data_IF_593537039478
#
_entry.id   IF_593537039478
#
_cell.length_a   1.000
_cell.length_b   1.000
_cell.length_c   1.000
_cell.angle_alpha   90.00
_cell.angle_beta   90.00
_cell.angle_gamma   90.00
#
_symmetry.space_group_name_H-M   'P 1'
#
loop_
_entity.id
_entity.type
_entity.pdbx_description
1 polymer ?
#
# COMPACT_ATOMS: atom_id res chain seq x y z
N UNK A 1 -0.24 -1.38 6.80
CA UNK A 1 0.52 -2.23 7.32
C UNK A 1 -0.56 -3.43 8.03
N UNK A 2 -1.42 -3.09 8.76
CA UNK A 2 -2.49 -3.69 9.68
C UNK A 2 -3.71 -4.37 8.31
N UNK A 3 -4.10 -3.98 7.09
CA UNK A 3 -4.90 -4.38 6.40
C UNK A 3 -4.16 -5.16 5.59
N UNK A 4 -3.22 -4.88 4.98
CA UNK A 4 -2.28 -6.20 4.32
C UNK A 4 -1.92 -7.27 5.37
N UNK A 5 -1.54 -7.12 6.42
CA UNK A 5 -1.55 -8.45 7.36
C UNK A 5 -2.59 -9.10 7.62
N UNK A 6 -3.99 -8.30 8.11
CA UNK A 6 -4.99 -9.21 8.19
C UNK A 6 -5.35 -9.92 6.61
N UNK A 7 -5.48 -9.47 5.52
CA UNK A 7 -5.55 -10.00 4.19
C UNK A 7 -4.65 -11.72 3.86
N UNK A 8 -3.41 -11.03 4.48
CA UNK A 8 -2.49 -12.40 4.71
C UNK A 8 -2.90 -13.50 5.72
N UNK A 9 -3.30 -13.12 7.10
CA UNK A 9 -3.77 -14.03 7.79
C UNK A 9 -5.22 -14.70 7.08
N UNK A 10 -5.49 -14.31 7.38
CA UNK A 10 -6.97 -15.16 5.71
C UNK A 10 -6.83 -15.96 4.88
N UNK A 11 -6.08 -15.63 4.04
CA UNK A 11 -5.42 -16.16 3.08
C UNK A 11 -4.64 -17.72 3.75
N UNK A 12 -3.86 -17.23 4.57
CA UNK A 12 -3.22 -18.34 5.08
C UNK A 12 -4.03 -19.51 5.94
N UNK A 13 -4.88 -18.86 6.83
CA UNK A 13 -5.92 -19.75 7.64
C UNK A 13 -6.92 -20.34 6.98
N UNK A 14 -7.08 -19.80 5.93
CA UNK A 14 -8.34 -20.91 5.06
C UNK A 14 -7.68 -21.98 3.97
N UNK A 15 -6.03 -21.69 3.06
CA UNK A 15 -5.60 -22.62 3.27
C UNK A 15 -5.25 -23.86 3.72
N UNK A 16 -5.46 -23.40 5.25
CA UNK A 16 -5.09 -24.14 6.38
C UNK A 16 -6.26 -25.10 6.79
N UNK A 17 -7.71 -24.68 6.36
CA UNK A 17 -8.24 -25.20 6.35
C UNK A 17 -9.54 -24.12 8.03
N UNK A 18 -8.75 -23.34 8.74
CA UNK A 18 -8.83 -22.92 9.75
C UNK A 18 -9.45 -21.42 9.73
N UNK A 19 -10.48 -21.32 10.76
CA UNK A 19 -11.63 -20.33 11.15
C UNK A 19 -10.98 -18.98 10.53
N UNK A 20 -11.31 -18.08 9.64
CA UNK A 20 -10.63 -16.58 9.26
C UNK A 20 -11.20 -15.90 10.32
N UNK A 21 -10.27 -14.35 10.35
CA UNK A 21 -11.02 -13.07 10.97
C UNK A 21 -12.14 -12.51 9.84
N UNK A 22 -13.30 -13.14 9.50
CA UNK A 22 -14.22 -12.53 8.92
C UNK A 22 -15.54 -12.78 8.94
N UNK A 23 -16.64 -11.83 8.25
CA UNK A 23 -17.63 -12.51 8.25
C UNK A 23 -18.04 -13.49 7.15
N UNK A 24 -17.22 -12.80 6.12
CA UNK A 24 -17.80 -13.69 4.91
C UNK A 24 -16.09 -13.64 3.93
N UNK A 25 -15.53 -14.35 3.45
CA UNK A 25 -14.07 -14.69 3.06
C UNK A 25 -14.76 -15.33 1.97
N UNK A 26 -14.08 -14.89 0.32
CA UNK A 26 -13.87 -15.56 -1.07
C UNK A 26 -12.89 -15.35 -1.03
N UNK A 27 -12.28 -16.52 -1.22
CA UNK A 27 -10.46 -17.04 -1.48
C UNK A 27 -10.68 -17.50 -2.64
N UNK A 28 -9.26 -17.51 -3.88
CA UNK A 28 -9.03 -18.01 -4.91
C UNK A 28 -7.80 -19.18 -4.37
N UNK A 29 -7.90 -19.83 -4.97
CA UNK A 29 -6.63 -20.89 -5.00
C UNK A 29 -5.24 -20.20 -4.79
N UNK A 30 -4.57 -20.32 -4.04
CA UNK A 30 -2.80 -19.38 -3.99
C UNK A 30 -2.06 -20.73 -3.68
N UNK A 31 -1.25 -20.65 -4.28
CA UNK A 31 0.04 -21.51 -4.32
C UNK A 31 1.36 -21.19 -3.20
N UNK A 32 1.04 -19.58 -3.99
CA UNK A 32 2.65 -18.82 -3.48
C UNK A 32 2.04 -17.61 -2.55
N UNK A 33 2.00 -17.23 -1.62
CA UNK A 33 1.83 -15.57 -0.86
C UNK A 33 3.23 -15.36 -0.85
N UNK A 34 3.01 -13.65 -1.48
CA UNK A 34 4.18 -12.76 -1.12
C UNK A 34 3.90 -11.92 -0.43
N UNK A 35 5.19 -11.23 0.50
CA UNK A 35 4.60 -10.23 1.30
C UNK A 35 6.25 -9.12 0.92
N UNK A 36 5.98 -8.35 0.40
CA UNK A 36 6.61 -7.16 0.22
C UNK A 36 6.50 -6.21 0.86
N UNK A 37 7.74 -5.68 1.90
CA UNK A 37 7.42 -4.29 2.52
C UNK A 37 8.80 -4.03 2.52
N UNK A 38 8.73 -2.63 2.69
CA UNK A 38 10.21 -1.94 2.65
C UNK A 38 11.27 -2.39 3.77
N UNK A 39 12.65 -2.53 2.88
CA UNK A 39 13.43 -3.14 3.03
C UNK A 39 14.45 -2.27 4.28
N UNK A 40 14.71 -2.19 5.37
CA UNK A 40 15.14 -1.00 6.23
C UNK A 40 16.51 -1.23 5.95
N UNK A 41 17.03 -0.95 4.41
CA UNK A 41 18.37 -1.43 3.91
C UNK A 41 19.06 0.44 3.43
N UNK A 42 20.59 0.25 3.41
CA UNK A 42 21.29 1.42 3.21
C UNK A 42 20.62 1.62 1.38
N UNK A 43 20.53 2.40 0.95
CA UNK A 43 20.43 2.58 -0.63
C UNK A 43 21.73 2.77 -1.56
N UNK A 44 22.27 1.57 -1.66
CA UNK A 44 23.29 1.44 -2.59
C UNK A 44 22.48 0.97 -3.99
N UNK A 45 23.15 1.66 -5.32
CA UNK A 45 22.83 1.32 -6.31
C UNK A 45 22.50 -0.43 -6.84
N UNK A 46 23.27 -1.11 -5.90
CA UNK A 46 23.34 -2.56 -6.07
C UNK A 46 22.01 -3.05 -5.63
N UNK A 47 21.98 -2.35 -4.22
CA UNK A 47 20.62 -2.72 -3.65
C UNK A 47 19.20 -3.04 -4.21
N UNK A 48 19.51 -1.85 -4.75
CA UNK A 48 18.25 -1.34 -6.03
C UNK A 48 17.68 -2.08 -6.76
N UNK A 49 19.27 -2.77 -7.65
CA UNK A 49 19.18 -3.32 -8.58
C UNK A 49 18.43 -4.91 -8.28
N UNK A 50 18.96 -5.32 -7.14
CA UNK A 50 18.74 -6.52 -6.26
C UNK A 50 17.40 -7.12 -6.01
N UNK A 51 16.88 -5.66 -5.55
CA UNK A 51 15.34 -5.36 -5.30
C UNK A 51 14.26 -5.76 -6.52
N UNK A 52 14.99 -4.55 -7.78
CA UNK A 52 14.22 -5.11 -9.07
C UNK A 52 14.36 -6.08 -9.76
N UNK A 53 15.17 -7.04 -9.34
CA UNK A 53 15.65 -8.26 -10.05
C UNK A 53 14.17 -9.28 -9.13
N UNK A 54 14.61 -9.03 -7.74
CA UNK A 54 13.41 -9.99 -7.03
C UNK A 54 11.87 -9.87 -7.20
N UNK A 55 11.84 -8.62 -7.16
CA UNK A 55 10.38 -8.00 -7.56
C UNK A 55 9.89 -8.74 -9.18
N UNK A 56 10.56 -8.18 -9.89
CA UNK A 56 10.36 -8.59 -11.44
C UNK A 56 10.25 -10.53 -11.44
N UNK A 57 11.35 -11.64 -10.77
CA UNK A 57 11.14 -12.94 -10.28
C UNK A 57 9.60 -13.56 -10.00
N UNK A 58 9.25 -12.31 -8.77
CA UNK A 58 7.89 -12.61 -7.70
C UNK A 58 6.96 -12.56 -9.09
N UNK A 59 7.12 -11.57 -9.72
CA UNK A 59 5.57 -10.85 -10.49
C UNK A 59 5.52 -11.90 -11.95
N UNK A 60 7.09 -12.22 -12.17
CA UNK A 60 7.09 -13.31 -13.65
C UNK A 60 6.52 -14.45 -13.49
N UNK A 61 6.64 -14.91 -11.88
CA UNK A 61 6.23 -16.03 -11.82
C UNK A 61 4.78 -16.34 -12.28
N UNK A 62 4.51 -18.21 -12.84
CA UNK A 62 3.08 -18.09 -13.28
C UNK A 62 2.30 -19.13 -12.57
N UNK A 63 3.13 -19.03 -11.11
CA UNK A 63 1.91 -19.88 -10.18
C UNK A 63 1.04 -19.18 -9.68
N UNK A 64 -0.68 -19.94 -9.13
CA UNK A 64 -1.35 -18.83 -8.52
C UNK A 64 -0.84 -17.86 -7.22
N UNK A 65 -1.17 -16.80 -7.31
CA UNK A 65 -0.28 -16.17 -6.06
C UNK A 65 -1.28 -15.23 -5.88
N UNK A 66 -0.94 -14.53 -4.34
CA UNK A 66 -1.45 -13.59 -3.88
C UNK A 66 -0.42 -12.66 -3.29
N UNK A 67 -0.04 -11.39 -4.11
CA UNK A 67 1.51 -10.55 -3.76
C UNK A 67 0.69 -9.60 -2.98
N UNK A 68 1.19 -8.74 -1.92
CA UNK A 68 0.77 -8.14 -0.83
C UNK A 68 1.85 -6.98 -0.51
N UNK A 69 2.31 -5.77 -1.09
CA UNK A 69 2.84 -4.54 -0.92
C UNK A 69 2.47 -3.49 -0.02
N UNK A 70 3.53 -3.37 1.06
CA UNK A 70 3.20 -2.42 1.62
C UNK A 70 4.87 -1.53 1.01
N UNK A 71 4.32 0.09 0.75
CA UNK A 71 5.16 1.45 0.29
C UNK A 71 6.47 0.81 -0.26
N UNK A 72 6.03 -0.01 -0.92
CA UNK A 72 7.13 -0.03 -2.30
C UNK A 72 7.72 0.69 -2.96
N UNK A 73 7.23 1.94 -2.68
CA UNK A 73 7.87 3.28 -3.53
C UNK A 73 8.91 3.75 -2.66
N UNK A 74 9.39 3.28 -1.25
CA UNK A 74 10.10 3.58 -0.29
C UNK A 74 11.81 3.06 -1.11
N UNK A 75 12.05 2.31 -2.24
CA UNK A 75 13.36 1.72 -2.72
C UNK A 75 13.46 3.01 -3.51
N UNK A 76 13.22 4.03 -4.08
CA UNK A 76 13.65 5.08 -4.67
C UNK A 76 12.80 6.43 -4.87
N UNK A 77 13.05 7.17 -5.80
CA UNK A 77 12.36 8.91 -5.59
C UNK A 77 11.21 8.39 -6.02
N UNK A 78 10.16 9.36 -5.58
CA UNK A 78 8.63 8.92 -5.84
C UNK A 78 8.09 8.58 -7.33
N UNK A 79 8.97 9.57 -7.91
CA UNK A 79 8.39 9.37 -9.59
C UNK A 79 8.93 7.90 -10.12
N UNK A 80 10.37 7.50 -9.97
CA UNK A 80 10.76 6.71 -10.47
C UNK A 80 9.96 5.53 -9.96
N UNK A 81 9.96 5.27 -8.20
CA UNK A 81 8.82 4.62 -7.81
C UNK A 81 7.41 4.21 -8.03
N UNK A 82 6.90 5.09 -8.57
CA UNK A 82 5.33 4.85 -9.32
C UNK A 82 5.45 4.23 -10.54
N UNK A 83 6.67 5.03 -11.36
CA UNK A 83 6.52 3.67 -12.49
C UNK A 83 7.25 2.45 -12.47
N UNK A 84 7.83 1.81 -11.72
CA UNK A 84 8.06 0.75 -11.19
C UNK A 84 6.66 -0.09 -11.01
N UNK A 85 6.51 0.55 -9.97
CA UNK A 85 4.79 0.07 -9.48
C UNK A 85 3.97 -0.16 -11.01
N UNK A 86 3.75 0.50 -11.34
CA UNK A 86 2.99 0.90 -12.61
C UNK A 86 3.47 -0.56 -13.53
N UNK A 87 4.36 -0.40 -13.96
CA UNK A 87 5.81 -2.09 -14.50
C UNK A 87 5.17 -3.18 -13.83
N UNK A 88 4.81 -3.23 -12.27
CA UNK A 88 4.56 -4.58 -11.70
C UNK A 88 2.68 -4.69 -12.09
N UNK A 89 2.21 -4.07 -11.75
CA UNK A 89 1.14 -3.51 -11.87
C UNK A 89 0.55 -4.38 -13.16
N UNK A 90 0.89 -3.59 -14.27
CA UNK A 90 1.10 -4.24 -15.84
C UNK A 90 1.23 -5.35 -15.91
N UNK A 91 2.24 -6.12 -15.61
CA UNK A 91 2.32 -7.30 -15.89
C UNK A 91 2.15 -8.66 -14.52
N UNK A 92 1.45 -7.95 -13.84
CA UNK A 92 0.41 -8.83 -12.45
C UNK A 92 -0.87 -8.64 -13.73
N UNK A 93 -1.69 -7.82 -14.09
CA UNK A 93 -2.95 -7.63 -14.44
C UNK A 93 -2.69 -8.64 -15.87
N UNK A 94 -1.34 -8.99 -16.61
CA UNK A 94 -1.30 -9.69 -17.47
C UNK A 94 -1.53 -11.56 -17.30
N UNK A 95 -1.27 -12.00 -15.92
CA UNK A 95 -1.43 -13.11 -15.30
C UNK A 95 -2.99 -13.78 -14.83
N UNK A 96 -3.77 -14.30 -15.17
CA UNK A 96 -5.36 -14.56 -14.67
C UNK A 96 -5.08 -15.37 -13.31
N UNK A 97 -4.25 -15.87 -12.77
CA UNK A 97 -4.02 -16.58 -11.23
C UNK A 97 -3.27 -15.97 -10.36
N UNK A 98 -2.86 -14.37 -10.91
CA UNK A 98 -2.07 -13.24 -9.91
C UNK A 98 -3.18 -12.51 -9.51
N UNK A 99 -3.47 -12.20 -7.93
CA UNK A 99 -3.95 -11.10 -7.65
C UNK A 99 -2.71 -10.29 -6.90
N UNK A 100 -2.74 -9.09 -6.93
CA UNK A 100 -1.63 -7.89 -6.12
C UNK A 100 -2.62 -6.97 -5.39
N UNK A 101 -2.44 -6.86 -4.21
CA UNK A 101 -3.19 -5.76 -3.39
C UNK A 101 -1.90 -4.77 -2.55
N UNK A 102 -1.85 -3.74 -2.95
CA UNK A 102 -0.68 -2.47 -2.60
C UNK A 102 -1.18 -1.11 -1.94
N UNK A 103 -0.69 -1.43 -1.01
CA UNK A 103 -0.72 0.12 0.11
C UNK A 103 0.29 0.91 -0.59
N UNK A 104 0.02 2.32 -0.47
CA UNK A 104 0.58 3.37 -1.37
C UNK A 104 0.14 4.64 -0.73
N UNK A 105 0.73 5.82 -0.44
CA UNK A 105 0.63 7.45 -0.64
C UNK A 105 0.83 7.55 -2.28
N UNK A 106 1.12 6.93 -2.90
CA UNK A 106 1.96 7.55 -4.34
C UNK A 106 0.55 7.16 -5.39
N UNK A 107 -0.50 6.58 -4.66
CA UNK A 107 -1.40 6.27 -6.00
C UNK A 107 -2.21 6.94 -7.03
N UNK A 108 -2.07 8.71 -6.59
CA UNK A 108 -2.20 9.18 -8.30
C UNK A 108 -0.62 9.02 -8.99
N UNK A 109 0.39 9.56 -8.69
CA UNK A 109 1.71 8.86 -9.43
C UNK A 109 1.36 7.61 -10.30
N UNK A 110 0.86 7.02 -9.46
CA UNK A 110 0.91 5.06 -10.19
C UNK A 110 -0.36 5.23 -10.79
N UNK A 111 -1.38 5.38 -11.20
CA UNK A 111 -2.23 5.77 -11.57
C UNK A 111 -2.10 6.81 -13.24
N UNK A 112 -1.19 7.93 -13.06
CA UNK A 112 -0.81 8.41 -14.37
C UNK A 112 0.11 7.89 -14.81
N UNK A 113 1.06 6.99 -14.34
CA UNK A 113 2.21 6.05 -14.72
C UNK A 113 1.40 4.54 -15.31
N UNK A 114 0.74 4.28 -15.08
CA UNK A 114 -0.28 2.87 -15.04
C UNK A 114 -1.16 3.54 -16.90
N UNK A 115 -1.88 4.40 -16.66
CA UNK A 115 -1.99 4.87 -17.79
C UNK A 115 -3.77 4.33 -18.01
N UNK A 116 -4.19 3.63 -17.22
CA UNK A 116 -5.78 3.10 -17.57
C UNK A 116 -6.13 3.06 -16.25
N UNK A 117 -7.72 2.94 -16.53
CA UNK A 117 -8.50 2.87 -15.43
C UNK A 117 -9.59 1.64 -14.88
N UNK A 118 -8.37 0.64 -15.17
CA UNK A 118 -8.74 -0.61 -14.75
C UNK A 118 -7.94 -1.63 -13.36
N UNK A 119 -7.71 -0.18 -12.71
CA UNK A 119 -7.41 -0.75 -11.25
C UNK A 119 -8.33 -0.24 -10.31
N UNK A 120 -8.85 -1.10 -9.76
CA UNK A 120 -9.85 -1.23 -8.34
C UNK A 120 -8.53 -0.08 -7.12
N UNK A 121 -9.13 0.96 -7.08
CA UNK A 121 -8.32 2.17 -5.92
C UNK A 121 -9.88 1.80 -4.74
N UNK A 122 -9.41 1.88 -3.32
CA UNK A 122 -10.21 2.24 -2.34
C UNK A 122 -9.13 2.63 -1.17
N UNK A 123 -9.53 3.87 -0.86
CA UNK A 123 -8.92 5.16 -0.13
C UNK A 123 -9.36 4.85 1.39
N UNK A 124 -8.43 5.55 2.17
CA UNK A 124 -9.12 5.29 3.86
C UNK A 124 -7.93 7.20 3.99
N UNK A 125 -9.40 7.77 4.56
CA UNK A 125 -8.95 9.36 4.70
C UNK A 125 -9.23 9.85 6.28
N UNK A 126 -8.07 10.70 6.46
CA UNK A 126 -8.73 11.41 7.40
C UNK A 126 -9.79 12.35 7.49
N UNK A 127 -11.05 12.23 8.30
CA UNK A 127 -11.51 13.38 8.21
C UNK A 127 -12.06 14.76 8.71
N UNK A 128 -11.10 14.66 9.79
CA UNK A 128 -10.39 16.14 10.46
C UNK A 128 -9.86 15.90 11.63
N UNK A 129 -9.52 16.78 12.59
CA UNK A 129 -9.20 16.56 13.68
C UNK A 129 -10.48 16.68 14.90
N UNK A 130 -10.74 15.92 15.98
CA UNK A 130 -11.77 15.96 16.88
C UNK A 130 -11.67 17.52 17.94
N UNK A 131 -12.61 17.03 19.25
CA UNK A 131 -12.20 18.31 20.09
C UNK A 131 -10.90 18.29 20.94
N UNK A 132 -10.43 17.18 20.83
CA UNK A 132 -8.97 16.72 21.38
C UNK A 132 -7.85 16.91 20.63
N UNK A 133 -8.04 17.35 19.11
CA UNK A 133 -7.10 17.09 18.47
C UNK A 133 -6.31 16.17 18.01
N UNK A 134 -7.31 15.26 18.02
CA UNK A 134 -6.63 13.54 17.37
C UNK A 134 -7.49 13.11 15.90
N UNK A 135 -6.83 12.89 15.40
CA UNK A 135 -7.31 12.29 13.96
C UNK A 135 -8.10 11.71 13.77
N UNK A 136 -9.85 11.83 13.55
CA UNK A 136 -10.79 11.07 13.16
C UNK A 136 -10.60 10.22 11.75
N UNK A 137 -9.88 8.71 11.77
CA UNK A 137 -9.88 8.42 10.84
C UNK A 137 -10.94 7.15 10.53
N UNK A 138 -11.73 7.24 9.91
CA UNK A 138 -12.79 5.81 9.04
C UNK A 138 -11.39 5.19 8.76
N UNK A 139 -11.39 4.12 9.46
CA UNK A 139 -10.49 3.02 8.59
C UNK A 139 -11.07 1.75 7.82
N UNK A 140 -12.65 1.74 7.51
CA UNK A 140 -13.20 1.22 6.61
C UNK A 140 -12.84 1.65 5.05
N UNK A 141 -12.15 1.23 3.75
CA UNK A 141 -11.68 1.35 2.76
C UNK A 141 -12.70 1.37 1.85
N UNK A 142 -12.79 3.17 1.75
CA UNK A 142 -13.85 3.57 1.06
C UNK A 142 -13.49 3.10 -0.78
N UNK A 143 -14.37 2.34 -1.38
CA UNK A 143 -14.42 1.84 -3.02
C UNK A 143 -14.59 2.68 -3.31
N UNK A 144 -13.51 3.00 -4.80
CA UNK A 144 -13.28 3.33 -5.70
C UNK A 144 -12.81 4.73 -5.31
N UNK A 145 -12.22 5.20 -4.19
CA UNK A 145 -12.06 6.62 -4.01
C UNK A 145 -10.50 6.81 -3.63
N UNK A 146 -10.02 7.68 -4.32
CA UNK A 146 -8.93 7.42 -4.03
C UNK A 146 -8.64 9.11 -2.97
N UNK A 147 -8.23 8.02 -1.93
CA UNK A 147 -7.93 8.91 -0.83
C UNK A 147 -6.94 10.21 -1.02
N UNK A 148 -7.30 11.14 -0.28
CA UNK A 148 -6.02 12.66 0.06
C UNK A 148 -5.41 12.19 0.81
N UNK A 149 -3.95 12.52 0.90
CA UNK A 149 -3.28 12.55 1.79
C UNK A 149 -3.73 13.90 2.48
N UNK A 150 -3.65 13.98 4.21
CA UNK A 150 -3.99 15.24 4.60
C UNK A 150 -2.94 15.88 5.29
N UNK A 151 -1.66 16.03 4.94
CA UNK A 151 -0.15 16.61 6.00
C UNK A 151 -0.48 18.04 7.25
N UNK A 152 -1.36 18.39 6.62
CA UNK A 152 -2.11 19.89 6.72
C UNK A 152 -2.54 19.97 8.14
N UNK A 153 -3.27 18.71 8.41
CA UNK A 153 -4.11 17.90 9.67
C UNK A 153 -3.18 18.19 10.73
N UNK A 154 -1.96 17.65 10.19
CA UNK A 154 -0.51 17.37 11.21
C UNK A 154 -0.48 18.00 11.56
N UNK A 155 0.04 18.68 10.57
CA UNK A 155 0.78 20.31 10.86
C UNK A 155 -0.40 20.91 11.73
N UNK A 156 -1.40 21.47 11.33
CA UNK A 156 -2.71 21.87 12.34
C UNK A 156 -2.53 21.66 13.64
N UNK A 157 -2.32 20.35 13.89
CA UNK A 157 -2.43 19.57 15.36
C UNK A 157 -1.20 19.94 16.30
N UNK A 158 0.17 20.12 15.64
CA UNK A 158 1.00 20.31 15.79
C UNK A 158 1.13 22.28 16.27
N UNK A 159 0.97 22.54 15.47
CA UNK A 159 0.70 24.20 15.80
C UNK A 159 -0.78 24.47 16.67
N UNK A 160 -1.59 23.90 16.59
CA UNK A 160 -2.72 24.06 17.96
C UNK A 160 -2.35 23.35 19.49
N UNK A 161 -1.07 22.60 19.45
CA UNK A 161 -0.95 21.63 20.37
C UNK A 161 0.62 22.50 21.00
N UNK A 162 1.30 22.99 19.90
CA UNK A 162 2.16 23.60 20.36
C UNK A 162 2.39 25.06 21.26
N UNK A 163 2.48 25.27 22.44
CA UNK A 163 3.02 26.87 22.62
C UNK A 163 4.39 27.49 22.36
N UNK A 164 5.37 26.98 21.95
CA UNK A 164 6.16 27.25 21.24
C UNK A 164 7.15 27.31 19.97
N UNK A 165 7.77 26.84 19.67
CA UNK A 165 8.83 26.56 18.10
C UNK A 165 7.87 26.20 17.18
N UNK A 166 7.25 24.84 17.02
CA UNK A 166 6.13 24.49 15.83
C UNK A 166 5.28 25.39 15.49
N UNK A 167 4.50 26.43 16.28
CA UNK A 167 3.69 27.48 16.10
C UNK A 167 4.67 28.87 14.99
N UNK A 168 5.93 29.00 15.83
CA UNK A 168 6.90 29.41 14.90
C UNK A 168 7.22 29.73 13.60
N UNK A 169 7.37 27.91 12.98
CA UNK A 169 7.68 27.68 12.47
C UNK A 169 6.47 27.65 11.61
N UNK A 170 5.73 26.65 11.79
CA UNK A 170 4.36 26.30 10.59
C UNK A 170 2.86 26.85 11.08
N UNK A 171 2.97 28.37 12.12
CA UNK A 171 1.75 28.77 12.25
C UNK A 171 1.35 29.81 11.52
#
# INVERSE_FOLDING_TARGET
ATLLELVAHIAILAHMGLPVPAEHALIGRVEALHVLAKSSGTQSAGALETTLVDLAQVVSNTQPKLILADELEAITEPGAGARIIAGMLRAAQQQSDTSMVLVTHLAPAILEAYGSDNLRIDGIEAKGLDEHLELIVDRTPQRNCLARSTPELIVRRLVERSSGDAKAVFG
#
